data_IF_877912815332
#
_entry.id   IF_877912815332
#
_cell.length_a   1.000
_cell.length_b   1.000
_cell.length_c   1.000
_cell.angle_alpha   90.00
_cell.angle_beta   90.00
_cell.angle_gamma   90.00
#
_symmetry.space_group_name_H-M   'P 1'
#
loop_
_entity.id
_entity.type
_entity.pdbx_description
1 polymer ?
2 water ?
#
# COMPACT_ATOMS: atom_id res chain seq x y z
N UNK A 1 19.41 -22.08 3.73
CA UNK A 1 19.48 -23.16 2.75
C UNK A 1 18.19 -23.47 2.06
N UNK A 2 17.14 -22.74 2.36
CA UNK A 2 15.86 -22.90 1.69
C UNK A 2 15.48 -21.58 1.00
N UNK A 3 14.59 -21.73 0.03
CA UNK A 3 14.09 -20.56 -0.75
C UNK A 3 12.59 -20.45 -0.69
N UNK A 4 12.07 -19.31 -1.15
CA UNK A 4 10.62 -19.17 -1.26
C UNK A 4 10.04 -19.12 0.15
N UNK A 5 8.79 -19.51 0.27
CA UNK A 5 8.05 -19.42 1.54
C UNK A 5 8.69 -20.24 2.67
N UNK A 6 9.40 -21.28 2.30
CA UNK A 6 10.15 -22.15 3.22
C UNK A 6 11.50 -21.58 3.61
N UNK A 7 11.90 -20.48 2.98
CA UNK A 7 13.23 -19.90 3.27
C UNK A 7 13.09 -18.39 3.48
N UNK A 8 11.90 -18.00 3.87
CA UNK A 8 11.59 -16.59 4.12
C UNK A 8 11.75 -15.72 2.88
N UNK A 9 11.28 -16.15 1.74
CA UNK A 9 11.37 -15.40 0.49
C UNK A 9 12.78 -15.20 -0.02
N UNK A 10 13.67 -16.07 0.34
CA UNK A 10 15.04 -16.14 -0.08
C UNK A 10 15.03 -16.63 -1.55
N UNK A 11 16.01 -16.06 -2.26
CA UNK A 11 16.11 -16.33 -3.72
C UNK A 11 17.38 -17.06 -3.96
N UNK A 12 17.43 -17.88 -4.96
CA UNK A 12 18.57 -18.68 -5.39
C UNK A 12 19.57 -17.83 -6.20
N UNK A 13 20.82 -18.18 -6.20
CA UNK A 13 21.87 -17.46 -6.90
C UNK A 13 21.75 -17.81 -8.39
N UNK A 14 22.25 -16.92 -9.26
CA UNK A 14 22.27 -17.17 -10.70
C UNK A 14 21.02 -17.62 -11.43
N UNK A 15 19.96 -16.99 -11.06
CA UNK A 15 18.58 -17.21 -11.47
C UNK A 15 18.12 -18.62 -11.30
N UNK A 16 18.69 -19.41 -10.37
CA UNK A 16 18.15 -20.80 -10.19
C UNK A 16 16.74 -20.64 -9.69
N UNK A 17 15.90 -21.55 -10.13
CA UNK A 17 14.48 -21.58 -9.80
C UNK A 17 14.30 -22.30 -8.44
N UNK A 18 13.39 -21.68 -7.74
CA UNK A 18 13.04 -22.30 -6.40
C UNK A 18 11.82 -23.17 -6.65
N UNK A 19 11.92 -24.49 -6.47
CA UNK A 19 10.76 -25.36 -6.65
C UNK A 19 9.67 -25.03 -5.65
N UNK A 20 8.59 -25.78 -5.87
CA UNK A 20 7.42 -25.64 -4.98
C UNK A 20 7.77 -26.17 -3.58
N UNK A 21 8.82 -26.92 -3.46
CA UNK A 21 9.25 -27.47 -2.15
C UNK A 21 10.20 -26.55 -1.41
N UNK A 22 10.69 -25.47 -1.99
CA UNK A 22 11.61 -24.58 -1.30
C UNK A 22 13.06 -24.98 -1.56
N UNK A 23 13.42 -25.67 -2.61
CA UNK A 23 14.75 -26.04 -3.00
C UNK A 23 15.14 -25.35 -4.36
N UNK A 24 16.43 -25.04 -4.43
CA UNK A 24 17.04 -24.41 -5.61
C UNK A 24 17.63 -25.39 -6.63
N UNK A 25 17.29 -25.20 -7.92
CA UNK A 25 17.90 -26.02 -8.97
C UNK A 25 17.48 -25.55 -10.36
N UNK A 26 17.61 -26.48 -11.29
CA UNK A 26 17.30 -26.18 -12.71
C UNK A 26 16.73 -27.48 -13.25
N UNK A 27 15.81 -27.27 -14.13
CA UNK A 27 15.13 -28.38 -14.84
C UNK A 27 13.64 -28.12 -14.60
N UNK A 28 12.85 -29.02 -15.15
CA UNK A 28 11.39 -28.96 -15.05
C UNK A 28 10.95 -29.16 -13.59
N UNK A 29 11.80 -29.79 -12.80
CA UNK A 29 11.41 -30.06 -11.38
C UNK A 29 11.40 -28.77 -10.58
N UNK A 30 12.12 -27.77 -11.06
CA UNK A 30 12.24 -26.53 -10.25
C UNK A 30 11.62 -25.32 -10.98
N UNK A 31 11.82 -25.37 -12.28
CA UNK A 31 11.32 -24.21 -13.05
C UNK A 31 9.91 -24.39 -13.54
N UNK A 32 9.48 -25.64 -13.59
CA UNK A 32 8.11 -25.87 -14.04
C UNK A 32 7.11 -25.34 -13.01
N UNK A 33 5.97 -26.01 -13.04
CA UNK A 33 4.77 -25.80 -12.21
C UNK A 33 5.16 -25.73 -10.72
N UNK A 34 4.69 -24.69 -10.05
CA UNK A 34 5.00 -24.40 -8.66
C UNK A 34 6.27 -23.60 -8.47
N UNK A 35 7.01 -23.33 -9.51
CA UNK A 35 8.25 -22.52 -9.43
C UNK A 35 8.00 -21.26 -8.63
N UNK A 36 8.89 -20.96 -7.68
CA UNK A 36 8.77 -19.84 -6.78
C UNK A 36 9.40 -18.53 -7.16
N UNK A 37 10.61 -18.47 -7.62
CA UNK A 37 11.33 -17.21 -7.96
C UNK A 37 12.45 -17.72 -8.85
N UNK A 38 13.30 -16.93 -9.45
CA UNK A 38 14.34 -17.41 -10.36
C UNK A 38 13.78 -17.49 -11.80
N UNK A 39 14.43 -18.13 -12.70
CA UNK A 39 14.00 -18.34 -14.10
C UNK A 39 12.81 -19.23 -14.28
N UNK A 40 11.70 -19.04 -13.58
CA UNK A 40 10.51 -19.92 -13.74
C UNK A 40 10.05 -19.94 -15.21
N UNK A 41 9.69 -21.07 -15.70
CA UNK A 41 9.22 -21.37 -17.04
C UNK A 41 8.00 -20.55 -17.37
N UNK A 42 7.23 -20.33 -16.32
CA UNK A 42 6.04 -19.46 -16.46
C UNK A 42 6.34 -18.17 -15.72
N UNK A 43 6.73 -17.13 -16.46
CA UNK A 43 7.11 -15.85 -15.81
C UNK A 43 6.05 -15.45 -14.84
N UNK A 44 6.41 -14.87 -13.75
CA UNK A 44 5.53 -14.33 -12.72
C UNK A 44 4.98 -12.99 -13.24
N UNK A 45 3.87 -12.55 -12.75
CA UNK A 45 3.19 -11.33 -13.04
C UNK A 45 3.60 -10.19 -12.15
N UNK A 46 3.40 -8.96 -12.63
CA UNK A 46 3.85 -7.80 -11.82
C UNK A 46 3.18 -6.52 -12.25
N UNK A 47 3.65 -5.45 -11.61
CA UNK A 47 3.16 -4.10 -11.78
C UNK A 47 1.65 -4.07 -11.87
N UNK A 48 1.18 -3.09 -12.61
CA UNK A 48 -0.22 -2.82 -12.90
C UNK A 48 -1.10 -4.05 -13.02
N UNK A 49 -0.61 -5.03 -13.75
CA UNK A 49 -1.37 -6.26 -13.97
C UNK A 49 -1.54 -7.20 -12.78
N UNK A 50 -0.79 -6.99 -11.72
CA UNK A 50 -0.84 -7.85 -10.52
C UNK A 50 -0.57 -7.08 -9.24
N UNK A 51 -1.42 -6.12 -9.01
CA UNK A 51 -1.48 -5.25 -7.87
C UNK A 51 -0.34 -4.42 -7.43
N UNK A 52 0.68 -4.20 -8.23
CA UNK A 52 1.85 -3.39 -7.84
C UNK A 52 3.01 -4.32 -7.49
N UNK A 53 2.72 -5.61 -7.56
CA UNK A 53 3.68 -6.69 -7.29
C UNK A 53 4.98 -6.45 -8.06
N UNK A 54 6.09 -6.54 -7.36
CA UNK A 54 7.48 -6.42 -7.78
C UNK A 54 7.98 -7.80 -8.21
N UNK A 55 8.96 -7.83 -9.09
CA UNK A 55 9.55 -9.05 -9.59
C UNK A 55 10.67 -9.47 -8.63
N UNK A 56 10.68 -10.75 -8.37
CA UNK A 56 11.74 -11.32 -7.50
C UNK A 56 13.02 -11.37 -8.35
N UNK A 57 14.17 -11.47 -7.75
CA UNK A 57 15.47 -11.60 -8.34
C UNK A 57 15.86 -10.34 -9.20
N UNK A 58 15.19 -9.27 -8.90
CA UNK A 58 15.45 -7.99 -9.63
C UNK A 58 15.06 -8.06 -11.13
N UNK A 59 14.17 -8.91 -11.51
CA UNK A 59 13.72 -9.02 -12.90
C UNK A 59 12.96 -7.73 -13.23
N UNK A 60 12.99 -7.41 -14.54
CA UNK A 60 12.24 -6.25 -15.07
C UNK A 60 10.83 -6.76 -15.30
N UNK A 61 9.90 -5.92 -14.98
CA UNK A 61 8.46 -6.07 -15.22
C UNK A 61 8.14 -5.33 -16.57
N UNK A 62 7.93 -6.13 -17.57
CA UNK A 62 7.62 -5.69 -18.93
C UNK A 62 6.30 -4.94 -18.88
N UNK A 63 5.95 -4.31 -19.99
CA UNK A 63 4.70 -3.52 -20.07
C UNK A 63 3.44 -4.34 -19.94
N UNK A 64 3.42 -5.62 -20.19
CA UNK A 64 2.28 -6.51 -20.04
C UNK A 64 2.13 -7.13 -18.63
N UNK A 65 2.99 -6.67 -17.74
CA UNK A 65 2.98 -7.15 -16.35
C UNK A 65 3.54 -8.54 -16.16
N UNK A 66 4.51 -8.96 -16.93
CA UNK A 66 5.24 -10.21 -16.86
C UNK A 66 6.69 -9.93 -16.42
N UNK A 67 7.31 -10.91 -15.76
CA UNK A 67 8.70 -10.75 -15.32
C UNK A 67 9.79 -11.35 -16.19
N UNK A 68 10.87 -10.58 -16.45
CA UNK A 68 11.93 -11.16 -17.31
C UNK A 68 13.11 -10.21 -17.51
N UNK A 69 13.95 -10.58 -18.44
CA UNK A 69 15.12 -9.73 -18.82
C UNK A 69 15.06 -9.56 -20.38
N UNK A 70 15.86 -8.68 -20.90
CA UNK A 70 15.98 -8.41 -22.34
C UNK A 70 15.13 -7.23 -22.77
N UNK A 71 15.29 -6.88 -24.07
CA UNK A 71 14.53 -5.74 -24.68
C UNK A 71 13.07 -5.74 -24.37
N UNK A 72 12.35 -6.87 -24.58
CA UNK A 72 10.92 -6.90 -24.27
C UNK A 72 10.49 -6.60 -22.84
N UNK A 73 11.40 -6.84 -21.85
CA UNK A 73 11.06 -6.61 -20.43
C UNK A 73 11.73 -5.37 -19.84
N UNK A 74 12.96 -5.19 -20.25
CA UNK A 74 13.65 -3.99 -19.65
C UNK A 74 13.50 -2.75 -20.56
N UNK A 75 13.06 -2.99 -21.77
CA UNK A 75 12.94 -1.82 -22.72
C UNK A 75 11.75 -0.98 -22.49
N UNK A 76 11.19 -0.55 -23.63
CA UNK A 76 9.97 0.30 -23.60
C UNK A 76 8.78 -0.35 -22.90
N UNK A 77 8.16 0.47 -22.06
CA UNK A 77 7.01 0.24 -21.24
C UNK A 77 7.35 -0.40 -19.88
N UNK A 78 8.60 -0.73 -19.68
CA UNK A 78 9.07 -1.42 -18.47
C UNK A 78 8.45 -0.80 -17.24
N UNK A 79 7.83 -1.58 -16.37
CA UNK A 79 7.22 -0.95 -15.17
C UNK A 79 8.04 -1.10 -13.90
N UNK A 80 8.99 -2.02 -13.80
CA UNK A 80 9.76 -2.19 -12.57
C UNK A 80 11.02 -2.99 -12.74
N UNK A 81 11.96 -2.83 -11.78
CA UNK A 81 13.25 -3.60 -12.02
C UNK A 81 14.24 -2.67 -12.67
N UNK A 82 15.37 -3.20 -13.11
CA UNK A 82 16.47 -2.47 -13.73
C UNK A 82 16.13 -2.15 -15.24
N UNK A 83 15.06 -1.43 -15.33
CA UNK A 83 14.47 -0.92 -16.63
C UNK A 83 15.55 -0.10 -17.34
N UNK A 84 15.48 -0.10 -18.64
CA UNK A 84 16.53 0.60 -19.46
C UNK A 84 16.54 2.10 -19.36
N UNK A 85 15.45 2.72 -18.99
CA UNK A 85 15.27 4.12 -18.72
C UNK A 85 15.45 4.48 -17.22
N UNK A 86 16.08 5.58 -16.97
CA UNK A 86 16.28 6.06 -15.60
C UNK A 86 14.92 6.20 -14.93
N UNK A 87 14.91 5.87 -13.65
CA UNK A 87 13.71 5.87 -12.82
C UNK A 87 13.93 7.01 -11.84
N UNK A 88 12.95 7.85 -11.79
CA UNK A 88 12.87 9.08 -10.99
C UNK A 88 12.28 8.87 -9.61
N UNK A 89 12.75 9.73 -8.72
CA UNK A 89 12.30 9.60 -7.32
C UNK A 89 12.71 10.83 -6.54
N UNK A 90 12.22 10.84 -5.32
CA UNK A 90 12.57 11.85 -4.34
C UNK A 90 11.79 13.11 -4.34
N UNK A 91 12.46 14.13 -3.78
CA UNK A 91 11.83 15.47 -3.69
C UNK A 91 11.40 15.83 -5.12
N UNK A 92 12.29 15.58 -6.04
CA UNK A 92 12.03 15.91 -7.45
C UNK A 92 10.82 15.21 -8.02
N UNK A 93 10.25 14.24 -7.34
CA UNK A 93 9.09 13.52 -7.86
C UNK A 93 8.05 13.15 -6.82
N UNK A 94 7.70 14.19 -6.08
CA UNK A 94 6.69 14.15 -5.03
C UNK A 94 7.07 13.06 -4.01
N UNK A 95 8.31 13.09 -3.61
CA UNK A 95 8.89 12.19 -2.64
C UNK A 95 8.77 10.70 -2.93
N UNK A 96 8.58 10.28 -4.17
CA UNK A 96 8.49 8.88 -4.53
C UNK A 96 9.74 8.15 -4.01
N UNK A 97 9.43 6.91 -3.62
CA UNK A 97 10.47 6.00 -3.12
C UNK A 97 10.91 5.13 -4.26
N UNK A 98 12.14 4.69 -4.34
CA UNK A 98 12.52 3.75 -5.40
C UNK A 98 12.01 2.35 -4.95
N UNK A 99 11.77 1.53 -5.90
CA UNK A 99 11.30 0.15 -5.67
C UNK A 99 12.52 -0.71 -5.27
N UNK A 100 12.19 -1.71 -4.45
CA UNK A 100 13.22 -2.65 -4.01
C UNK A 100 14.33 -2.04 -3.21
N UNK A 101 14.10 -1.04 -2.41
CA UNK A 101 15.16 -0.48 -1.53
C UNK A 101 16.27 0.30 -2.22
N UNK A 102 16.21 0.46 -3.57
CA UNK A 102 17.24 1.16 -4.28
C UNK A 102 17.38 2.56 -3.66
N UNK A 103 18.57 3.05 -3.90
CA UNK A 103 18.87 4.43 -3.39
C UNK A 103 18.31 5.47 -4.37
N UNK A 104 17.84 6.55 -3.82
CA UNK A 104 17.37 7.70 -4.64
C UNK A 104 18.52 8.73 -4.54
N UNK A 105 19.30 8.87 -5.60
CA UNK A 105 20.44 9.78 -5.62
C UNK A 105 19.98 11.19 -5.33
N UNK A 106 20.96 12.01 -5.03
CA UNK A 106 20.76 13.44 -4.78
C UNK A 106 20.03 14.10 -5.96
N UNK A 107 20.22 13.64 -7.17
CA UNK A 107 19.60 14.09 -8.41
C UNK A 107 18.22 13.58 -8.75
N UNK A 108 17.68 12.61 -7.94
CA UNK A 108 16.35 12.09 -8.19
C UNK A 108 16.28 10.87 -9.08
N UNK A 109 17.26 10.02 -9.14
CA UNK A 109 17.29 8.77 -9.90
C UNK A 109 17.62 7.58 -8.95
N UNK A 110 17.13 6.43 -9.35
CA UNK A 110 17.24 5.16 -8.64
C UNK A 110 18.41 4.34 -9.10
N UNK A 111 19.20 3.84 -8.13
CA UNK A 111 20.35 2.98 -8.44
C UNK A 111 20.91 2.36 -7.15
N UNK A 112 22.06 1.80 -7.22
CA UNK A 112 22.80 1.20 -6.11
C UNK A 112 24.27 1.52 -6.44
N UNK A 113 25.00 1.82 -5.41
CA UNK A 113 26.44 2.06 -5.69
C UNK A 113 26.64 3.44 -5.05
N UNK A 114 27.89 3.79 -5.03
CA UNK A 114 28.28 5.04 -4.38
C UNK A 114 27.56 6.28 -4.79
N UNK A 115 27.28 6.40 -6.09
CA UNK A 115 26.65 7.57 -6.67
C UNK A 115 25.22 7.78 -6.28
N UNK A 116 24.56 6.73 -5.88
CA UNK A 116 23.15 6.85 -5.52
C UNK A 116 22.94 6.80 -4.01
N UNK A 117 23.79 5.92 -3.45
CA UNK A 117 23.69 5.59 -2.01
C UNK A 117 24.56 6.48 -1.14
N UNK A 118 25.62 7.03 -1.72
CA UNK A 118 26.55 7.86 -0.92
C UNK A 118 25.93 9.20 -0.68
N UNK A 119 26.65 10.18 -0.21
CA UNK A 119 26.21 11.54 0.13
C UNK A 119 25.09 12.12 -0.70
N UNK A 120 24.03 12.62 -0.13
CA UNK A 120 22.89 13.21 -0.84
C UNK A 120 21.75 12.22 -0.99
N UNK A 121 22.04 10.96 -0.84
CA UNK A 121 21.06 9.86 -0.92
C UNK A 121 19.85 10.32 -0.14
N UNK A 122 18.74 10.13 -0.79
CA UNK A 122 17.44 10.62 -0.34
C UNK A 122 16.59 9.55 0.37
N UNK A 123 16.61 8.34 -0.14
CA UNK A 123 15.73 7.29 0.46
C UNK A 123 16.34 5.99 0.00
N UNK A 124 15.85 4.91 0.58
CA UNK A 124 16.42 3.60 0.27
C UNK A 124 17.67 3.30 1.11
N UNK A 125 18.42 2.40 0.57
CA UNK A 125 19.65 1.79 1.01
C UNK A 125 20.83 2.71 1.11
N UNK A 126 20.60 3.90 1.64
CA UNK A 126 21.66 4.91 1.71
C UNK A 126 22.76 4.36 2.65
N UNK A 127 23.96 4.63 2.30
CA UNK A 127 25.15 4.25 3.05
C UNK A 127 25.56 5.38 3.98
N UNK A 128 24.77 6.44 4.09
CA UNK A 128 25.17 7.58 4.93
C UNK A 128 24.89 7.35 6.40
N UNK A 129 24.04 6.39 6.67
CA UNK A 129 23.64 6.00 8.01
C UNK A 129 23.37 7.20 8.90
N UNK A 130 22.33 7.95 8.60
CA UNK A 130 21.92 9.13 9.34
C UNK A 130 21.09 8.82 10.58
N UNK A 131 21.34 9.63 11.60
CA UNK A 131 20.72 9.58 12.91
C UNK A 131 19.23 9.86 12.88
N UNK A 132 18.53 9.00 13.57
CA UNK A 132 17.07 9.04 13.76
C UNK A 132 16.78 9.09 15.26
N UNK A 133 15.51 9.19 15.60
CA UNK A 133 14.99 9.23 16.95
C UNK A 133 15.26 10.53 17.70
N UNK A 134 15.06 10.41 19.00
CA UNK A 134 15.19 11.42 20.03
C UNK A 134 16.56 12.10 20.00
N UNK A 135 17.61 11.33 19.74
CA UNK A 135 18.93 11.98 19.72
C UNK A 135 19.06 12.75 18.40
N UNK A 136 18.02 12.67 17.60
CA UNK A 136 18.02 13.31 16.28
C UNK A 136 16.90 14.29 16.03
N UNK A 137 16.47 14.99 17.05
CA UNK A 137 15.36 15.96 16.93
C UNK A 137 14.17 15.23 16.29
N UNK A 138 13.98 14.04 16.78
CA UNK A 138 12.95 13.11 16.40
C UNK A 138 12.71 13.06 14.89
N UNK A 139 13.77 12.71 14.20
CA UNK A 139 13.61 12.58 12.73
C UNK A 139 13.39 11.08 12.52
N UNK A 140 12.67 10.72 11.49
CA UNK A 140 12.29 9.35 11.16
C UNK A 140 12.97 8.83 9.90
N UNK A 141 13.12 7.52 9.86
CA UNK A 141 13.75 6.80 8.75
C UNK A 141 12.81 6.81 7.52
N UNK A 142 13.47 6.68 6.37
CA UNK A 142 12.73 6.65 5.08
C UNK A 142 12.35 5.17 4.97
N UNK A 143 11.51 4.85 4.06
CA UNK A 143 11.12 3.47 3.73
C UNK A 143 10.46 2.73 4.89
N UNK A 144 10.14 3.47 5.92
CA UNK A 144 9.52 2.92 7.13
C UNK A 144 10.56 2.01 7.83
N UNK A 145 11.83 2.36 7.61
CA UNK A 145 12.91 1.60 8.27
C UNK A 145 12.67 1.85 9.78
N UNK A 146 13.18 0.91 10.55
CA UNK A 146 13.10 0.98 12.02
C UNK A 146 14.23 1.86 12.52
N UNK A 147 13.87 2.69 13.46
CA UNK A 147 14.82 3.58 14.14
C UNK A 147 15.11 2.87 15.49
N UNK A 148 16.23 2.22 15.55
CA UNK A 148 16.71 1.42 16.67
C UNK A 148 16.96 2.22 17.95
N UNK A 149 16.92 1.50 19.07
CA UNK A 149 17.15 2.09 20.39
C UNK A 149 18.31 3.09 20.35
N UNK A 150 19.24 2.84 19.46
CA UNK A 150 20.46 3.58 19.23
C UNK A 150 20.44 4.80 18.32
N UNK A 151 19.38 5.02 17.57
CA UNK A 151 19.34 6.15 16.61
C UNK A 151 19.98 5.75 15.27
N UNK A 152 19.62 4.59 14.78
CA UNK A 152 20.09 4.05 13.51
C UNK A 152 18.94 3.42 12.74
N UNK A 153 18.97 3.61 11.42
CA UNK A 153 17.89 3.07 10.57
C UNK A 153 18.29 1.70 10.06
N UNK A 154 17.28 0.83 10.05
CA UNK A 154 17.56 -0.53 9.57
C UNK A 154 16.35 -1.45 9.59
N UNK A 155 16.68 -2.70 9.28
CA UNK A 155 15.64 -3.77 9.26
C UNK A 155 16.32 -5.01 9.86
N UNK A 156 15.62 -5.55 10.82
CA UNK A 156 16.10 -6.76 11.54
C UNK A 156 15.70 -6.56 13.02
N UNK A 157 15.73 -7.65 13.75
CA UNK A 157 15.40 -7.73 15.16
C UNK A 157 16.10 -6.63 15.94
N UNK A 158 17.36 -6.41 15.62
CA UNK A 158 18.16 -5.40 16.32
C UNK A 158 17.61 -3.99 16.14
N UNK A 159 17.00 -3.79 14.96
CA UNK A 159 16.46 -2.45 14.66
C UNK A 159 15.00 -2.31 15.05
N UNK A 160 14.18 -3.27 14.69
CA UNK A 160 12.74 -3.29 14.86
C UNK A 160 12.23 -3.83 16.18
N UNK A 161 13.18 -4.42 16.89
CA UNK A 161 12.95 -5.03 18.21
C UNK A 161 12.82 -3.92 19.27
N UNK A 162 12.93 -4.42 20.50
CA UNK A 162 12.84 -3.58 21.70
C UNK A 162 13.69 -2.30 21.63
N UNK A 163 13.03 -1.21 21.99
CA UNK A 163 13.71 0.11 22.00
C UNK A 163 13.64 0.87 20.66
N UNK A 164 12.82 0.36 19.78
CA UNK A 164 12.59 0.90 18.42
C UNK A 164 11.82 2.19 18.62
N UNK A 165 12.39 3.30 18.25
CA UNK A 165 11.73 4.61 18.49
C UNK A 165 10.68 5.01 17.48
N UNK A 166 10.68 4.45 16.29
CA UNK A 166 9.72 4.80 15.22
C UNK A 166 10.00 3.85 14.05
N UNK A 167 9.18 3.89 13.03
CA UNK A 167 9.43 3.08 11.83
C UNK A 167 8.61 1.81 11.87
N UNK A 168 9.03 0.76 11.24
CA UNK A 168 8.24 -0.50 11.24
C UNK A 168 8.75 -1.43 12.36
N UNK A 169 8.56 -0.98 13.57
CA UNK A 169 8.92 -1.69 14.80
C UNK A 169 8.08 -2.95 15.01
N UNK A 170 8.70 -3.92 15.66
CA UNK A 170 7.96 -5.16 16.04
C UNK A 170 7.62 -4.76 17.52
N UNK A 171 8.70 -4.24 18.08
CA UNK A 171 8.78 -3.72 19.45
C UNK A 171 9.67 -2.45 19.29
N UNK B 1 -24.21 16.37 -8.64
CA UNK B 1 -25.60 15.99 -8.82
C UNK B 1 -25.74 14.74 -9.62
N UNK B 2 -24.66 14.08 -9.88
CA UNK B 2 -24.54 12.80 -10.59
C UNK B 2 -23.78 11.88 -9.60
N UNK B 3 -24.14 10.65 -9.67
CA UNK B 3 -23.59 9.56 -8.83
C UNK B 3 -22.96 8.46 -9.63
N UNK B 4 -22.18 7.62 -8.94
CA UNK B 4 -21.54 6.47 -9.65
C UNK B 4 -20.43 7.08 -10.51
N UNK B 5 -20.14 6.39 -11.58
CA UNK B 5 -19.10 6.69 -12.54
C UNK B 5 -19.23 8.11 -13.09
N UNK B 6 -20.46 8.49 -13.41
CA UNK B 6 -20.74 9.84 -13.92
C UNK B 6 -20.70 10.90 -12.84
N UNK B 7 -20.39 10.56 -11.60
CA UNK B 7 -20.44 11.54 -10.53
C UNK B 7 -19.24 11.36 -9.60
N UNK B 8 -18.17 10.81 -10.16
CA UNK B 8 -17.02 10.66 -9.24
C UNK B 8 -17.27 9.65 -8.11
N UNK B 9 -17.98 8.58 -8.44
CA UNK B 9 -18.29 7.51 -7.51
C UNK B 9 -19.01 8.02 -6.27
N UNK B 10 -19.64 9.12 -6.47
CA UNK B 10 -20.44 9.81 -5.45
C UNK B 10 -21.66 8.92 -5.12
N UNK B 11 -22.19 9.21 -3.92
CA UNK B 11 -23.32 8.45 -3.39
C UNK B 11 -24.53 9.26 -3.04
N UNK B 12 -25.63 8.60 -3.34
CA UNK B 12 -26.98 9.15 -3.07
C UNK B 12 -27.15 9.06 -1.54
N UNK B 13 -27.81 9.98 -0.95
CA UNK B 13 -28.15 10.00 0.45
C UNK B 13 -29.26 8.93 0.64
N UNK B 14 -29.45 8.61 1.92
CA UNK B 14 -30.47 7.69 2.41
C UNK B 14 -30.71 6.43 1.64
N UNK B 15 -29.68 5.82 1.19
CA UNK B 15 -29.76 4.57 0.43
C UNK B 15 -30.39 4.59 -0.91
N UNK B 16 -30.57 5.80 -1.48
CA UNK B 16 -31.11 5.85 -2.87
C UNK B 16 -30.07 5.24 -3.79
N UNK B 17 -30.62 4.51 -4.76
CA UNK B 17 -29.86 3.82 -5.80
C UNK B 17 -29.39 4.85 -6.85
N UNK B 18 -28.22 4.60 -7.36
CA UNK B 18 -27.63 5.40 -8.44
C UNK B 18 -27.95 4.57 -9.69
N UNK B 19 -28.70 5.18 -10.62
CA UNK B 19 -29.06 4.32 -11.82
C UNK B 19 -27.82 4.13 -12.67
N UNK B 20 -27.96 3.31 -13.69
CA UNK B 20 -26.90 3.12 -14.68
C UNK B 20 -26.58 4.46 -15.42
N UNK B 21 -27.42 5.44 -15.36
CA UNK B 21 -27.22 6.75 -15.95
C UNK B 21 -26.55 7.76 -15.07
N UNK B 22 -26.45 7.54 -13.75
CA UNK B 22 -25.77 8.54 -12.92
C UNK B 22 -26.73 9.38 -12.17
N UNK B 23 -27.94 8.84 -11.95
CA UNK B 23 -28.93 9.57 -11.17
C UNK B 23 -29.43 8.76 -9.97
N UNK B 24 -29.86 9.51 -8.99
CA UNK B 24 -30.44 9.02 -7.75
C UNK B 24 -31.97 8.97 -7.77
N UNK B 25 -32.48 7.85 -7.23
CA UNK B 25 -33.91 7.58 -7.13
C UNK B 25 -34.16 6.18 -6.46
N UNK B 26 -35.33 5.70 -6.67
CA UNK B 26 -35.90 4.48 -6.10
C UNK B 26 -36.88 3.91 -7.11
N UNK B 27 -36.79 2.62 -7.29
CA UNK B 27 -37.72 1.91 -8.21
C UNK B 27 -36.87 1.06 -9.13
N UNK B 28 -37.47 0.35 -10.03
CA UNK B 28 -36.84 -0.52 -10.99
C UNK B 28 -35.85 0.25 -11.87
N UNK B 29 -36.17 1.49 -12.19
CA UNK B 29 -35.30 2.33 -13.04
C UNK B 29 -33.95 2.65 -12.42
N UNK B 30 -33.89 2.80 -11.09
CA UNK B 30 -32.67 3.13 -10.38
C UNK B 30 -31.99 1.96 -9.65
N UNK B 31 -32.83 1.16 -8.98
CA UNK B 31 -32.36 0.02 -8.18
C UNK B 31 -32.23 -1.28 -8.93
N UNK B 32 -32.83 -1.39 -10.11
CA UNK B 32 -32.82 -2.56 -10.98
C UNK B 32 -31.49 -2.73 -11.66
N UNK B 33 -31.57 -3.35 -12.84
CA UNK B 33 -30.41 -3.61 -13.73
C UNK B 33 -29.56 -2.34 -13.93
N UNK B 34 -28.27 -2.53 -13.69
CA UNK B 34 -27.30 -1.43 -13.85
C UNK B 34 -27.15 -0.53 -12.64
N UNK B 35 -27.81 -0.82 -11.56
CA UNK B 35 -27.66 -0.03 -10.30
C UNK B 35 -26.17 -0.03 -9.98
N UNK B 36 -25.63 1.11 -9.58
CA UNK B 36 -24.23 1.31 -9.27
C UNK B 36 -23.96 1.38 -7.76
N UNK B 37 -24.92 1.77 -6.98
CA UNK B 37 -24.73 1.94 -5.53
C UNK B 37 -26.06 2.21 -4.88
N UNK B 38 -26.05 2.27 -3.54
CA UNK B 38 -27.30 2.45 -2.81
C UNK B 38 -27.96 1.04 -2.61
N UNK B 39 -29.24 1.10 -2.37
CA UNK B 39 -30.10 -0.05 -2.12
C UNK B 39 -30.37 -0.89 -3.36
N UNK B 40 -29.33 -1.25 -4.09
CA UNK B 40 -29.51 -2.03 -5.30
C UNK B 40 -30.19 -3.37 -5.00
N UNK B 41 -31.00 -3.72 -5.97
CA UNK B 41 -31.77 -4.97 -5.97
C UNK B 41 -30.86 -6.17 -5.96
N UNK B 42 -29.88 -6.18 -6.84
CA UNK B 42 -28.82 -7.19 -6.89
C UNK B 42 -27.71 -6.52 -6.06
N UNK B 43 -27.47 -7.03 -4.86
CA UNK B 43 -26.49 -6.38 -3.92
C UNK B 43 -25.12 -6.50 -4.53
N UNK B 44 -24.16 -5.67 -4.26
CA UNK B 44 -22.82 -5.84 -4.81
C UNK B 44 -22.04 -6.94 -4.08
N UNK B 45 -21.06 -7.49 -4.71
CA UNK B 45 -20.13 -8.49 -4.23
C UNK B 45 -19.05 -7.71 -3.49
N UNK B 46 -18.37 -8.37 -2.58
CA UNK B 46 -17.35 -7.63 -1.76
C UNK B 46 -16.42 -8.64 -1.10
N UNK B 47 -15.50 -8.12 -0.32
CA UNK B 47 -14.51 -8.97 0.36
C UNK B 47 -13.87 -10.00 -0.54
N UNK B 48 -13.46 -11.11 0.06
CA UNK B 48 -12.78 -12.25 -0.49
C UNK B 48 -13.31 -12.75 -1.83
N UNK B 49 -14.62 -12.94 -1.85
CA UNK B 49 -15.26 -13.43 -3.10
C UNK B 49 -15.20 -12.33 -4.15
N UNK B 50 -15.02 -11.07 -3.71
CA UNK B 50 -14.91 -9.99 -4.73
C UNK B 50 -13.59 -9.22 -4.68
N UNK B 51 -12.52 -9.97 -4.61
CA UNK B 51 -11.14 -9.51 -4.58
C UNK B 51 -10.85 -8.35 -3.66
N UNK B 52 -11.29 -8.39 -2.43
CA UNK B 52 -11.02 -7.37 -1.44
C UNK B 52 -11.84 -6.10 -1.54
N UNK B 53 -12.80 -6.14 -2.43
CA UNK B 53 -13.69 -4.98 -2.66
C UNK B 53 -14.58 -4.67 -1.46
N UNK B 54 -14.69 -3.40 -1.20
CA UNK B 54 -15.44 -2.71 -0.18
C UNK B 54 -16.84 -2.33 -0.75
N UNK B 55 -17.82 -2.41 0.09
CA UNK B 55 -19.18 -2.07 -0.23
C UNK B 55 -19.28 -0.54 -0.18
N UNK B 56 -19.99 -0.04 -1.15
CA UNK B 56 -20.18 1.45 -1.20
C UNK B 56 -21.21 1.74 -0.11
N UNK B 57 -21.40 2.95 0.33
CA UNK B 57 -22.39 3.42 1.22
C UNK B 57 -22.24 2.84 2.69
N UNK B 58 -21.08 2.34 2.94
CA UNK B 58 -20.79 1.79 4.29
C UNK B 58 -21.74 0.61 4.63
N UNK B 59 -22.11 -0.15 3.66
CA UNK B 59 -22.93 -1.33 3.84
C UNK B 59 -21.95 -2.37 4.43
N UNK B 60 -22.56 -3.46 5.00
CA UNK B 60 -21.69 -4.51 5.57
C UNK B 60 -21.48 -5.55 4.49
N UNK B 61 -20.29 -6.16 4.51
CA UNK B 61 -20.02 -7.24 3.55
C UNK B 61 -20.34 -8.56 4.28
N UNK B 62 -21.24 -9.35 3.71
CA UNK B 62 -21.60 -10.64 4.42
C UNK B 62 -20.48 -11.63 4.27
N UNK B 63 -20.53 -12.70 5.07
CA UNK B 63 -19.46 -13.73 4.99
C UNK B 63 -19.43 -14.28 3.56
N UNK B 64 -20.53 -14.16 2.85
CA UNK B 64 -20.64 -14.68 1.50
C UNK B 64 -20.32 -13.64 0.42
N UNK B 65 -19.75 -12.52 0.79
CA UNK B 65 -19.39 -11.48 -0.20
C UNK B 65 -20.56 -10.79 -0.85
N UNK B 66 -21.51 -10.30 -0.11
CA UNK B 66 -22.68 -9.59 -0.55
C UNK B 66 -22.82 -8.39 0.42
N UNK B 67 -23.16 -7.29 -0.20
CA UNK B 67 -23.32 -6.03 0.53
C UNK B 67 -24.70 -5.91 1.10
N UNK B 68 -24.88 -5.39 2.32
CA UNK B 68 -26.23 -5.29 2.83
C UNK B 68 -26.16 -4.81 4.27
N UNK B 69 -27.29 -4.86 4.93
CA UNK B 69 -27.47 -4.51 6.33
C UNK B 69 -28.31 -5.58 7.08
N UNK B 70 -28.12 -5.59 8.37
CA UNK B 70 -28.79 -6.53 9.29
C UNK B 70 -27.90 -7.71 9.65
N UNK B 71 -28.44 -8.44 10.66
CA UNK B 71 -27.71 -9.63 11.19
C UNK B 71 -27.05 -10.43 10.15
N UNK B 72 -27.72 -10.86 9.08
CA UNK B 72 -27.08 -11.67 8.02
C UNK B 72 -25.81 -11.09 7.42
N UNK B 73 -25.72 -9.77 7.39
CA UNK B 73 -24.65 -8.98 6.80
C UNK B 73 -23.63 -8.45 7.78
N UNK B 74 -24.12 -7.75 8.78
CA UNK B 74 -23.27 -7.13 9.79
C UNK B 74 -22.94 -8.09 10.94
N UNK B 75 -23.67 -9.21 10.96
CA UNK B 75 -23.50 -10.19 12.04
C UNK B 75 -22.21 -10.96 11.90
N UNK B 76 -22.31 -12.20 12.40
CA UNK B 76 -21.15 -13.13 12.41
C UNK B 76 -20.68 -13.45 11.01
N UNK B 77 -19.39 -13.34 10.82
CA UNK B 77 -18.76 -13.64 9.51
C UNK B 77 -18.55 -12.40 8.65
N UNK B 78 -19.12 -11.30 9.05
CA UNK B 78 -19.00 -10.01 8.33
C UNK B 78 -17.55 -9.65 8.09
N UNK B 79 -17.18 -9.45 6.84
CA UNK B 79 -15.85 -9.09 6.36
C UNK B 79 -15.64 -7.60 6.12
N UNK B 80 -16.65 -6.75 6.21
CA UNK B 80 -16.41 -5.31 5.98
C UNK B 80 -17.58 -4.42 6.30
N UNK B 81 -17.34 -3.10 6.42
CA UNK B 81 -18.53 -2.23 6.73
C UNK B 81 -18.61 -2.18 8.24
N UNK B 82 -19.62 -1.60 8.79
CA UNK B 82 -19.80 -1.44 10.24
C UNK B 82 -20.28 -2.77 10.88
N UNK B 83 -19.36 -3.71 10.83
CA UNK B 83 -19.54 -5.08 11.35
C UNK B 83 -19.83 -4.98 12.84
N UNK B 84 -20.67 -5.92 13.24
CA UNK B 84 -21.13 -6.04 14.63
C UNK B 84 -19.93 -6.37 15.51
N UNK B 85 -19.01 -7.17 14.96
CA UNK B 85 -17.77 -7.45 15.72
C UNK B 85 -16.84 -6.24 15.68
N UNK B 86 -16.16 -5.92 16.74
CA UNK B 86 -15.20 -4.83 16.77
C UNK B 86 -14.05 -5.09 15.77
N UNK B 87 -13.62 -4.03 15.09
CA UNK B 87 -12.50 -4.17 14.13
C UNK B 87 -11.23 -3.62 14.76
N UNK B 88 -10.24 -4.46 14.72
CA UNK B 88 -8.89 -4.23 15.27
C UNK B 88 -7.94 -3.69 14.20
N UNK B 89 -6.92 -3.01 14.66
CA UNK B 89 -5.97 -2.35 13.74
C UNK B 89 -4.84 -1.73 14.56
N UNK B 90 -3.84 -1.30 13.81
CA UNK B 90 -2.68 -0.63 14.35
C UNK B 90 -1.66 -1.61 14.91
N UNK B 91 -0.83 -1.03 15.76
CA UNK B 91 0.24 -1.76 16.45
C UNK B 91 -0.41 -2.85 17.31
N UNK B 92 -1.74 -2.83 17.26
CA UNK B 92 -2.53 -3.83 17.98
C UNK B 92 -2.93 -4.96 17.05
N UNK B 93 -2.48 -4.92 15.80
CA UNK B 93 -2.82 -5.96 14.83
C UNK B 93 -1.98 -5.89 13.55
N UNK B 94 -0.69 -5.96 13.77
CA UNK B 94 0.30 -5.95 12.70
C UNK B 94 0.19 -4.75 11.78
N UNK B 95 0.19 -3.58 12.39
CA UNK B 95 0.10 -2.32 11.65
C UNK B 95 -1.14 -2.15 10.77
N UNK B 96 -2.10 -3.05 10.79
CA UNK B 96 -3.33 -3.00 10.03
C UNK B 96 -4.03 -1.64 10.13
N UNK B 97 -4.52 -1.30 8.94
CA UNK B 97 -5.23 -0.07 8.66
C UNK B 97 -6.73 -0.37 8.65
N UNK B 98 -7.49 0.57 9.11
CA UNK B 98 -8.95 0.40 9.06
C UNK B 98 -9.31 0.58 7.57
N UNK B 99 -10.33 -0.10 7.21
CA UNK B 99 -10.85 -0.03 5.81
C UNK B 99 -11.67 1.26 5.78
N UNK B 100 -11.91 1.76 4.56
CA UNK B 100 -12.72 2.95 4.33
C UNK B 100 -12.33 4.19 5.10
N UNK B 101 -11.09 4.43 5.37
CA UNK B 101 -10.65 5.64 6.10
C UNK B 101 -11.14 5.75 7.54
N UNK B 102 -11.65 4.64 8.08
CA UNK B 102 -12.07 4.69 9.52
C UNK B 102 -10.78 4.87 10.34
N UNK B 103 -10.89 5.60 11.40
CA UNK B 103 -9.86 5.93 12.38
C UNK B 103 -9.55 4.67 13.24
N UNK B 104 -8.28 4.48 13.51
CA UNK B 104 -7.84 3.41 14.42
C UNK B 104 -7.60 4.15 15.73
N UNK B 105 -8.41 3.87 16.71
CA UNK B 105 -8.33 4.55 18.03
C UNK B 105 -6.98 4.28 18.67
N UNK B 106 -6.70 4.99 19.73
CA UNK B 106 -5.48 4.73 20.52
C UNK B 106 -5.40 3.27 20.96
N UNK B 107 -6.53 2.66 21.28
CA UNK B 107 -6.76 1.30 21.76
C UNK B 107 -6.80 0.20 20.76
N UNK B 108 -6.72 0.57 19.46
CA UNK B 108 -6.62 -0.46 18.41
C UNK B 108 -7.92 -0.97 17.86
N UNK B 109 -8.92 -0.16 17.83
CA UNK B 109 -10.21 -0.46 17.22
C UNK B 109 -10.55 0.56 16.11
N UNK B 110 -11.27 0.07 15.11
CA UNK B 110 -11.74 0.91 14.02
C UNK B 110 -13.05 1.59 14.40
N UNK B 111 -13.12 2.89 14.05
CA UNK B 111 -14.32 3.66 14.27
C UNK B 111 -14.28 5.10 13.78
N UNK B 112 -15.32 5.83 14.09
CA UNK B 112 -15.40 7.25 13.70
C UNK B 112 -15.98 8.04 14.85
N UNK B 113 -15.36 9.17 15.16
CA UNK B 113 -15.88 10.05 16.23
C UNK B 113 -14.63 10.32 17.07
N UNK B 114 -14.72 11.21 18.02
CA UNK B 114 -13.56 11.65 18.81
C UNK B 114 -12.77 10.54 19.49
N UNK B 115 -13.49 9.53 19.98
CA UNK B 115 -12.83 8.45 20.73
C UNK B 115 -11.89 7.65 19.87
N UNK B 116 -12.11 7.71 18.57
CA UNK B 116 -11.41 6.99 17.53
C UNK B 116 -10.44 7.81 16.72
N UNK B 117 -10.91 9.00 16.42
CA UNK B 117 -10.23 9.98 15.54
C UNK B 117 -9.31 10.93 16.24
N UNK B 118 -9.60 11.30 17.46
CA UNK B 118 -8.84 12.19 18.29
C UNK B 118 -7.56 11.61 18.83
N UNK B 119 -7.08 12.30 19.86
CA UNK B 119 -5.79 12.00 20.51
C UNK B 119 -5.48 10.52 20.42
N UNK B 120 -4.29 10.17 19.99
CA UNK B 120 -3.89 8.77 19.91
C UNK B 120 -4.36 8.09 18.65
N UNK B 121 -5.23 8.76 17.89
CA UNK B 121 -5.67 8.17 16.58
C UNK B 121 -4.43 7.74 15.87
N UNK B 122 -4.36 6.55 15.38
CA UNK B 122 -3.19 5.97 14.76
C UNK B 122 -3.12 6.07 13.24
N UNK B 123 -4.26 6.06 12.62
CA UNK B 123 -4.32 6.10 11.13
C UNK B 123 -5.75 6.40 10.76
N UNK B 124 -6.06 6.54 9.49
CA UNK B 124 -7.40 6.92 9.01
C UNK B 124 -7.63 8.40 9.17
N UNK B 125 -8.88 8.79 9.19
CA UNK B 125 -9.34 10.16 9.33
C UNK B 125 -9.11 10.83 10.66
N UNK B 126 -7.91 10.73 11.19
CA UNK B 126 -7.63 11.36 12.48
C UNK B 126 -7.92 12.85 12.38
N UNK B 127 -8.38 13.46 13.43
CA UNK B 127 -8.70 14.88 13.55
C UNK B 127 -7.57 15.63 14.28
N UNK B 128 -6.47 14.86 14.45
CA UNK B 128 -5.32 15.46 15.15
C UNK B 128 -4.51 16.33 14.21
N UNK B 129 -4.45 15.96 12.94
CA UNK B 129 -3.74 16.81 11.98
C UNK B 129 -2.30 17.09 12.38
N UNK B 130 -1.57 16.00 12.55
CA UNK B 130 -0.14 16.12 12.87
C UNK B 130 0.56 16.38 11.52
N UNK B 131 1.66 17.09 11.63
CA UNK B 131 2.50 17.51 10.51
C UNK B 131 3.30 16.38 9.93
N UNK B 132 3.54 16.51 8.64
CA UNK B 132 4.30 15.57 7.82
C UNK B 132 5.34 16.37 7.05
N UNK B 133 6.33 15.67 6.55
CA UNK B 133 7.36 16.22 5.72
C UNK B 133 8.55 16.92 6.33
N UNK B 134 9.25 17.59 5.44
CA UNK B 134 10.48 18.33 5.61
C UNK B 134 10.62 19.01 6.96
N UNK B 135 9.50 19.59 7.32
CA UNK B 135 9.45 20.35 8.59
C UNK B 135 9.15 19.44 9.78
N UNK B 136 8.78 18.21 9.48
CA UNK B 136 8.35 17.23 10.46
C UNK B 136 9.18 15.96 10.57
N UNK B 137 10.48 16.13 10.59
CA UNK B 137 11.43 15.03 10.71
C UNK B 137 11.37 14.09 9.51
N UNK B 138 10.56 14.53 8.55
CA UNK B 138 10.37 13.77 7.31
C UNK B 138 9.32 12.66 7.56
N UNK B 139 8.36 12.97 8.38
CA UNK B 139 7.31 11.97 8.68
C UNK B 139 6.39 11.95 7.45
N UNK B 140 5.87 10.81 7.11
CA UNK B 140 4.95 10.67 6.00
C UNK B 140 3.59 10.38 6.65
N UNK B 141 2.55 10.69 5.93
CA UNK B 141 1.17 10.51 6.36
C UNK B 141 0.82 9.02 6.35
N UNK B 142 -0.24 8.71 7.07
CA UNK B 142 -0.78 7.34 7.09
C UNK B 142 -1.66 7.27 5.82
N UNK B 143 -2.01 6.08 5.43
CA UNK B 143 -2.93 5.79 4.37
C UNK B 143 -2.58 6.34 2.99
N UNK B 144 -1.39 6.63 2.69
CA UNK B 144 -0.97 7.21 1.39
C UNK B 144 -1.61 8.59 1.23
N UNK B 145 -1.93 9.26 2.32
CA UNK B 145 -2.50 10.61 2.27
C UNK B 145 -1.35 11.53 1.79
N UNK B 146 -1.75 12.58 1.05
CA UNK B 146 -0.75 13.52 0.53
C UNK B 146 -0.25 14.49 1.59
N UNK B 147 1.05 14.64 1.61
CA UNK B 147 1.63 15.63 2.52
C UNK B 147 1.74 16.94 1.69
N UNK B 148 0.91 17.90 2.01
CA UNK B 148 0.92 19.20 1.29
C UNK B 148 2.26 19.89 1.58
N UNK B 149 2.49 20.95 0.82
CA UNK B 149 3.74 21.75 0.93
C UNK B 149 3.77 22.46 2.27
N UNK B 150 2.59 22.56 2.87
CA UNK B 150 2.51 23.20 4.20
C UNK B 150 2.73 22.22 5.33
N UNK B 151 2.96 20.95 5.04
CA UNK B 151 3.13 19.90 6.05
C UNK B 151 1.79 19.39 6.62
N UNK B 152 0.76 19.24 5.79
CA UNK B 152 -0.53 18.73 6.31
C UNK B 152 -1.00 17.58 5.45
N UNK B 153 -1.63 16.61 6.10
CA UNK B 153 -2.14 15.36 5.45
C UNK B 153 -3.57 15.53 4.99
N UNK B 154 -3.82 15.04 3.77
CA UNK B 154 -5.16 15.26 3.18
C UNK B 154 -5.15 14.58 1.80
N UNK B 155 -6.29 14.68 1.22
CA UNK B 155 -6.61 14.21 -0.12
C UNK B 155 -7.28 15.43 -0.79
N UNK B 156 -6.69 15.71 -1.95
CA UNK B 156 -7.23 16.87 -2.73
C UNK B 156 -6.11 17.55 -3.51
N UNK B 157 -6.55 18.49 -4.36
CA UNK B 157 -5.68 19.30 -5.20
C UNK B 157 -4.61 20.00 -4.36
N UNK B 158 -5.06 20.71 -3.35
CA UNK B 158 -4.28 21.44 -2.34
C UNK B 158 -3.34 20.52 -1.58
N UNK B 159 -3.55 19.20 -1.62
CA UNK B 159 -2.64 18.27 -0.93
C UNK B 159 -1.75 17.51 -1.93
N UNK B 160 -2.34 16.94 -2.94
CA UNK B 160 -1.72 16.06 -3.91
C UNK B 160 -1.15 16.80 -5.11
N UNK B 161 -1.45 18.10 -5.16
CA UNK B 161 -0.95 18.94 -6.23
C UNK B 161 0.47 19.45 -5.97
N UNK B 162 0.75 20.56 -6.65
CA UNK B 162 2.02 21.28 -6.61
C UNK B 162 2.56 21.32 -5.18
N UNK B 163 3.79 20.88 -5.06
CA UNK B 163 4.52 20.89 -3.80
C UNK B 163 4.13 19.82 -2.77
N UNK B 164 3.65 18.71 -3.29
CA UNK B 164 3.22 17.57 -2.43
C UNK B 164 4.53 16.84 -2.12
N UNK B 165 4.80 16.63 -0.85
CA UNK B 165 6.07 16.01 -0.44
C UNK B 165 6.14 14.49 -0.54
N UNK B 166 4.98 13.89 -0.21
CA UNK B 166 4.88 12.41 -0.19
C UNK B 166 3.44 11.97 -0.19
N UNK B 167 3.28 10.67 -0.13
CA UNK B 167 1.88 10.15 -0.12
C UNK B 167 1.59 10.00 -1.62
N UNK B 168 0.34 9.88 -1.96
CA UNK B 168 -0.07 9.64 -3.33
C UNK B 168 -0.19 10.93 -4.12
N UNK B 169 0.95 11.56 -4.33
CA UNK B 169 1.02 12.81 -5.08
C UNK B 169 0.67 12.58 -6.57
N UNK B 170 0.12 13.67 -7.06
CA UNK B 170 -0.26 13.80 -8.49
C UNK B 170 1.08 13.53 -9.23
N UNK B 171 1.03 12.50 -10.05
CA UNK B 171 2.18 12.02 -10.82
C UNK B 171 2.97 10.91 -10.08
#
# INVERSE_FOLDING_TARGET
>A
QRCGEQGSNMECPNNLCCSQYGYCGMGGDYCGKGCQNGACWTSKRCGSQAGGATCPNNHCCSQYGHCGFGAEYCGAGCQGGPCRADIKCGSQSGGKLCPNNLCCSQWGFCGLGSEFCGGGCQSGACSTDKPCGKDAGGRVCTNNYCCSKWGSCGIGPGYCGAGCQSGGCDA
>B
QRCGEQGSNMECPNNLCCSQYGYCGMGGDYCGKGCQNGACWTSKRCGSQAGGATCPNNHCCSQYGHCGFGAEYCGAGCQGGPCRADIKCGSQSGGKLCPNNLCCSQWGFCGLGSEFCGGGCQSGACSTDKPCGKDAGGRVCTNNYCCSKWGSCGIGPGYCGAGCQSGGCDA
#
